data_IF_339331072577
#
_entry.id   IF_339331072577
#
_cell.length_a   1.000
_cell.length_b   1.000
_cell.length_c   1.000
_cell.angle_alpha   90.00
_cell.angle_beta   90.00
_cell.angle_gamma   90.00
#
_symmetry.space_group_name_H-M   'P 1'
#
loop_
_entity.id
_entity.type
_entity.pdbx_description
1 polymer ?
#
# COMPACT_ATOMS: atom_id res chain seq x y z
N UNK A 1 -25.33 18.67 -13.16
CA UNK A 1 -23.92 17.93 -13.15
C UNK A 1 -23.64 17.18 -14.64
N UNK A 2 -22.52 17.76 -15.30
CA UNK A 2 -22.38 17.00 -16.46
C UNK A 2 -21.65 15.63 -16.00
N UNK A 3 -22.62 14.61 -16.46
CA UNK A 3 -21.89 13.27 -16.58
C UNK A 3 -21.44 12.50 -17.80
N UNK A 4 -20.04 12.51 -17.85
CA UNK A 4 -19.34 11.56 -18.58
C UNK A 4 -18.89 10.38 -19.15
N UNK A 5 -19.33 9.56 -19.74
CA UNK A 5 -19.10 7.78 -19.91
C UNK A 5 -17.55 7.74 -20.42
N UNK A 6 -17.23 6.68 -19.98
CA UNK A 6 -16.08 5.75 -19.92
C UNK A 6 -16.20 4.52 -20.63
N UNK A 7 -16.00 4.40 -21.88
CA UNK A 7 -15.90 3.51 -22.80
C UNK A 7 -14.72 2.49 -22.78
N UNK A 8 -14.56 1.07 -22.63
CA UNK A 8 -13.31 0.65 -22.79
C UNK A 8 -13.60 -0.72 -23.76
N UNK A 9 -12.26 -0.59 -24.22
CA UNK A 9 -12.51 -2.03 -25.03
C UNK A 9 -11.65 -3.25 -24.41
N UNK A 10 -12.54 -4.03 -23.96
CA UNK A 10 -12.38 -5.25 -23.66
C UNK A 10 -12.70 -6.31 -24.25
N UNK A 11 -12.04 -7.24 -24.13
CA UNK A 11 -12.50 -8.95 -24.49
C UNK A 11 -13.21 -9.01 -23.69
N UNK A 12 -14.22 -10.48 -23.59
CA UNK A 12 -15.03 -11.28 -22.98
C UNK A 12 -14.21 -11.87 -21.52
N UNK A 13 -13.30 -12.42 -22.16
CA UNK A 13 -12.61 -12.87 -21.05
C UNK A 13 -11.96 -11.88 -20.23
N UNK A 14 -11.34 -10.66 -20.55
CA UNK A 14 -10.74 -9.56 -20.00
C UNK A 14 -11.82 -9.22 -18.88
N UNK A 15 -12.47 -9.15 -19.57
CA UNK A 15 -13.71 -8.28 -18.97
C UNK A 15 -14.62 -9.32 -17.48
N UNK A 16 -14.69 -10.59 -17.95
CA UNK A 16 -14.95 -11.58 -16.95
C UNK A 16 -13.92 -11.56 -15.33
N UNK A 17 -12.47 -11.66 -16.07
CA UNK A 17 -11.38 -11.31 -15.13
C UNK A 17 -11.49 -10.27 -14.13
N UNK A 18 -12.03 -8.95 -15.02
CA UNK A 18 -12.14 -8.20 -14.08
C UNK A 18 -13.25 -8.14 -13.68
N UNK A 19 -14.10 -8.39 -13.84
CA UNK A 19 -15.42 -8.68 -12.99
C UNK A 19 -15.30 -9.44 -11.51
N UNK A 20 -14.73 -10.74 -11.58
CA UNK A 20 -14.43 -11.59 -10.91
C UNK A 20 -13.73 -10.93 -9.54
N UNK A 21 -12.66 -10.08 -10.59
CA UNK A 21 -11.61 -9.32 -8.95
C UNK A 21 -12.50 -8.31 -8.72
N UNK A 22 -13.00 -7.25 -9.28
CA UNK A 22 -13.94 -6.35 -8.61
C UNK A 22 -15.38 -7.13 -7.30
N UNK A 23 -15.69 -8.22 -7.84
CA UNK A 23 -16.59 -9.08 -7.12
C UNK A 23 -15.98 -9.64 -5.48
N UNK A 24 -14.54 -10.23 -5.80
CA UNK A 24 -14.01 -10.85 -4.56
C UNK A 24 -13.73 -9.82 -3.97
N UNK A 25 -13.17 -8.30 -3.75
CA UNK A 25 -13.23 -7.24 -3.57
C UNK A 25 -14.46 -6.32 -2.99
N UNK A 26 -15.66 -6.71 -3.36
CA UNK A 26 -16.47 -6.48 -2.93
C UNK A 26 -16.56 -4.68 -3.55
N UNK A 27 -16.40 -4.74 -5.14
CA UNK A 27 -16.40 -3.10 -5.42
C UNK A 27 -16.77 -3.40 -6.72
N UNK A 28 -17.34 -2.39 -7.45
CA UNK A 28 -17.74 -2.07 -9.09
C UNK A 28 -17.01 -1.63 -9.61
N UNK A 29 -16.73 -2.53 -11.15
CA UNK A 29 -15.97 -2.33 -11.89
C UNK A 29 -16.05 -0.97 -12.58
N UNK A 30 -16.93 0.17 -12.54
CA UNK A 30 -17.39 1.51 -12.38
C UNK A 30 -16.31 2.50 -11.66
N UNK A 31 -16.24 1.75 -10.33
CA UNK A 31 -15.70 2.48 -9.31
C UNK A 31 -14.31 2.62 -8.89
N UNK A 32 -13.21 1.02 -9.49
CA UNK A 32 -12.00 0.53 -10.04
C UNK A 32 -11.72 1.74 -10.85
N UNK A 33 -12.34 1.73 -12.25
CA UNK A 33 -12.37 2.54 -13.30
C UNK A 33 -11.63 4.13 -12.86
N UNK A 34 -12.98 4.76 -12.14
CA UNK A 34 -12.88 6.04 -11.74
C UNK A 34 -11.52 5.99 -11.44
N UNK A 35 -11.33 5.37 -10.08
CA UNK A 35 -10.58 5.35 -9.11
C UNK A 35 -8.99 5.12 -9.72
N UNK A 36 -8.97 4.58 -10.97
CA UNK A 36 -7.55 4.34 -11.60
C UNK A 36 -7.44 5.58 -12.31
N UNK A 37 -8.17 6.22 -13.09
CA UNK A 37 -8.01 7.33 -13.58
C UNK A 37 -7.90 8.61 -12.86
N UNK A 38 -8.53 8.63 -11.57
CA UNK A 38 -8.28 9.87 -10.44
C UNK A 38 -6.66 9.59 -9.70
N UNK A 39 -6.05 8.65 -9.61
CA UNK A 39 -4.47 7.89 -9.20
C UNK A 39 -3.67 8.61 -10.53
N UNK A 40 -4.12 8.59 -11.67
CA UNK A 40 -3.36 9.06 -13.07
C UNK A 40 -3.22 10.52 -12.82
N UNK A 41 -4.70 11.11 -12.71
CA UNK A 41 -4.90 12.64 -13.15
C UNK A 41 -4.40 13.40 -11.86
N UNK A 42 -4.35 12.72 -11.01
CA UNK A 42 -3.97 14.04 -9.65
C UNK A 42 -3.37 13.28 -8.47
N UNK A 43 -2.02 13.37 -8.61
CA UNK A 43 -1.30 12.81 -7.75
C UNK A 43 -1.37 12.70 -6.28
N UNK A 44 -2.23 13.55 -5.99
CA UNK A 44 -2.21 13.42 -4.11
C UNK A 44 -3.91 12.83 -4.10
N UNK A 45 -4.72 12.38 -4.94
CA UNK A 45 -5.85 11.94 -4.76
C UNK A 45 -5.76 10.55 -3.93
N UNK A 46 -4.76 10.04 -3.48
CA UNK A 46 -4.76 8.81 -2.54
C UNK A 46 -4.74 9.60 -1.39
N UNK A 47 -4.10 10.68 -0.85
CA UNK A 47 -3.71 10.72 -0.02
C UNK A 47 -5.11 11.91 0.67
N UNK A 48 -5.78 12.57 -0.16
CA UNK A 48 -6.92 13.34 -0.16
C UNK A 48 -8.03 12.07 0.43
N UNK A 49 -8.46 11.01 0.03
CA UNK A 49 -8.68 10.25 -0.07
C UNK A 49 -8.90 9.69 1.03
N UNK A 50 -7.30 8.86 1.42
CA UNK A 50 -7.43 8.70 2.97
C UNK A 50 -7.52 9.71 4.39
N UNK A 51 -7.30 11.04 3.77
CA UNK A 51 -7.41 12.44 4.95
C UNK A 51 -9.06 12.24 4.86
N UNK A 52 -9.76 12.30 3.99
CA UNK A 52 -11.11 12.14 4.39
C UNK A 52 -11.87 11.33 5.23
N UNK A 53 -11.22 9.94 4.45
CA UNK A 53 -12.03 8.74 5.71
C UNK A 53 -10.94 8.86 7.06
N UNK A 54 -9.62 9.74 7.18
CA UNK A 54 -9.44 9.97 8.70
C UNK A 54 -10.53 10.67 9.46
N UNK A 55 -11.00 11.63 8.39
CA UNK A 55 -11.94 12.44 8.86
C UNK A 55 -13.13 11.76 9.42
N UNK A 56 -13.75 10.90 8.35
CA UNK A 56 -15.01 10.33 8.61
C UNK A 56 -15.16 9.40 9.89
N UNK A 57 -13.98 8.50 10.10
CA UNK A 57 -13.67 7.51 11.00
C UNK A 57 -12.60 7.70 11.98
N UNK A 58 -13.03 8.11 13.17
CA UNK A 58 -12.08 8.06 14.34
C UNK A 58 -10.98 6.79 14.68
N UNK A 59 -11.82 5.63 14.24
CA UNK A 59 -11.71 4.71 14.95
C UNK A 59 -10.34 4.18 13.65
N UNK A 60 -10.50 4.57 12.68
CA UNK A 60 -9.52 4.23 11.36
C UNK A 60 -8.34 4.42 12.13
N UNK A 61 -7.97 5.80 12.45
CA UNK A 61 -6.95 6.24 13.17
C UNK A 61 -6.16 5.47 14.00
N UNK A 62 -7.10 4.45 15.14
CA UNK A 62 -6.46 3.97 15.79
C UNK A 62 -6.62 2.70 15.02
N UNK A 63 -7.35 2.04 14.62
CA UNK A 63 -6.40 0.65 13.94
C UNK A 63 -4.50 0.92 13.08
N UNK A 64 -4.61 1.88 12.43
CA UNK A 64 -3.68 2.60 11.80
C UNK A 64 -2.56 2.56 12.55
N UNK A 65 -2.87 2.78 13.91
CA UNK A 65 -1.68 3.76 14.95
C UNK A 65 -1.62 2.52 15.76
N UNK A 66 -2.52 1.23 15.85
CA UNK A 66 -2.27 -0.23 16.52
C UNK A 66 -1.31 -0.85 15.71
N UNK A 67 -1.87 -1.16 13.90
CA UNK A 67 -0.65 -1.86 12.83
C UNK A 67 0.93 -1.28 13.16
N UNK A 68 0.77 0.02 13.24
CA UNK A 68 1.75 0.55 13.07
C UNK A 68 2.89 0.14 14.59
N UNK A 69 2.19 0.37 15.59
CA UNK A 69 2.87 0.11 16.90
C UNK A 69 2.92 -1.49 16.65
N UNK A 70 2.32 -2.37 16.19
CA UNK A 70 2.64 -4.11 16.19
C UNK A 70 3.86 -4.41 15.27
N UNK A 71 4.06 -3.31 13.71
CA UNK A 71 5.16 -3.39 13.21
C UNK A 71 6.48 -3.03 13.67
N UNK A 72 6.06 -1.82 14.02
CA UNK A 72 7.73 -1.44 15.24
C UNK A 72 7.70 -2.32 16.24
N UNK A 73 7.18 -3.48 16.96
CA UNK A 73 7.88 -4.26 17.47
C UNK A 73 8.27 -5.45 17.22
N UNK A 74 7.56 -5.59 15.84
CA UNK A 74 8.32 -7.05 15.69
C UNK A 74 9.23 -7.00 15.09
N UNK A 75 9.85 -5.51 13.99
CA UNK A 75 11.25 -5.10 13.89
C UNK A 75 12.65 -4.29 14.62
N UNK A 76 11.98 -4.32 16.24
CA UNK A 76 12.84 -3.85 16.76
C UNK A 76 13.11 -5.02 18.07
N UNK A 77 13.79 -6.55 17.63
CA UNK A 77 13.94 -7.49 18.02
C UNK A 77 15.98 -6.93 18.35
N UNK A 78 15.94 -6.13 19.36
CA UNK A 78 17.54 -5.44 19.51
C UNK A 78 18.11 -6.58 19.38
N UNK A 79 18.61 -7.18 18.30
CA UNK A 79 19.81 -7.80 17.77
C UNK A 79 21.39 -6.52 18.34
N UNK A 80 21.67 -7.58 19.25
CA UNK A 80 23.29 -7.44 19.41
C UNK A 80 24.02 -7.82 18.25
N UNK A 81 24.73 -6.56 17.80
CA UNK A 81 25.59 -6.22 16.61
C UNK A 81 26.77 -6.38 17.20
N UNK A 82 27.74 -7.56 17.16
CA UNK A 82 29.32 -7.26 17.16
C UNK A 82 29.57 -6.78 16.40
N UNK A 83 31.22 -6.30 16.43
CA UNK A 83 31.35 -5.02 15.96
C UNK A 83 32.23 -5.95 14.83
N UNK A 84 32.25 -6.96 14.23
CA UNK A 84 32.85 -7.93 13.31
C UNK A 84 31.41 -8.15 12.74
N UNK A 85 30.19 -8.43 12.71
CA UNK A 85 29.14 -8.24 12.53
C UNK A 85 28.76 -7.23 11.13
N UNK A 86 29.18 -6.06 11.75
CA UNK A 86 29.01 -4.93 11.09
C UNK A 86 30.28 -4.74 9.66
N UNK A 87 31.57 -4.99 10.52
CA UNK A 87 32.32 -5.04 8.96
C UNK A 87 32.13 -6.24 7.78
N UNK A 88 31.07 -7.02 8.30
CA UNK A 88 31.29 -8.19 7.01
C UNK A 88 30.07 -7.44 6.44
N UNK A 89 28.92 -7.10 7.01
CA UNK A 89 28.08 -5.68 6.74
C UNK A 89 28.45 -4.87 5.39
N UNK A 90 28.95 -4.48 5.77
CA UNK A 90 30.15 -3.04 5.25
C UNK A 90 31.17 -3.46 4.41
N UNK A 91 31.51 -5.06 4.06
CA UNK A 91 32.48 -5.83 3.01
C UNK A 91 33.53 -5.51 3.56
N UNK A 92 33.64 -5.56 4.84
CA UNK A 92 35.05 -5.45 5.54
C UNK A 92 36.12 -7.04 6.16
N UNK A 93 37.41 -6.90 5.80
CA UNK A 93 37.85 -8.53 6.25
C UNK A 93 37.50 -8.24 7.97
N UNK A 94 37.08 -9.26 8.71
CA UNK A 94 37.14 -9.17 10.59
C UNK A 94 38.76 -9.57 10.31
N UNK A 95 38.85 -8.43 11.99
CA UNK A 95 40.58 -8.48 12.36
C UNK A 95 40.58 -9.79 12.64
N UNK A 96 41.74 -10.72 12.34
CA UNK A 96 42.40 -11.52 12.95
C UNK A 96 43.25 -10.91 13.88
N UNK A 97 42.69 -11.64 15.28
CA UNK A 97 43.17 -11.64 16.39
C UNK A 97 45.05 -12.23 16.93
N UNK A 98 46.10 -11.45 16.73
CA UNK A 98 47.63 -12.08 16.91
C UNK A 98 47.48 -12.58 18.11
#
# INVERSE_FOLDING_TARGET
MSTKVVSTKLNEDEYTKLMDACNIEGVSVSFLVKDAIMMKVDPNYLMNRIVEKMDVNPEFLSQVRNKIKEKTRKTLEAKEYTVDDLRIALGLKPVEKK
#
